data_IF_446067462717
#
_entry.id   IF_446067462717
#
_cell.length_a   1.000
_cell.length_b   1.000
_cell.length_c   1.000
_cell.angle_alpha   90.00
_cell.angle_beta   90.00
_cell.angle_gamma   90.00
#
_symmetry.space_group_name_H-M   'P 1'
#
loop_
_entity.id
_entity.type
_entity.pdbx_description
1 polymer ?
#
# COMPACT_ATOMS: atom_id res chain seq x y z
N UNK A 1 18.90 -18.13 -6.51
CA UNK A 1 17.66 -17.60 -5.69
C UNK A 1 17.06 -16.55 -5.47
N UNK A 2 15.87 -15.93 -6.48
CA UNK A 2 15.25 -14.48 -6.17
C UNK A 2 14.40 -14.35 -4.89
N UNK A 3 14.73 -13.43 -4.09
CA UNK A 3 13.88 -13.22 -3.16
C UNK A 3 12.35 -12.93 -3.49
N UNK A 4 10.99 -13.00 -2.58
CA UNK A 4 10.27 -12.64 -2.16
C UNK A 4 10.08 -11.42 -3.41
N UNK A 5 9.33 -11.36 -4.29
CA UNK A 5 8.86 -9.79 -4.56
C UNK A 5 8.40 -8.99 -3.97
N UNK A 6 8.63 -8.21 -3.73
CA UNK A 6 7.51 -6.86 -3.01
C UNK A 6 6.95 -5.73 -3.66
N UNK A 7 5.72 -5.58 -3.59
CA UNK A 7 5.04 -4.74 -4.21
C UNK A 7 4.29 -3.88 -3.45
N UNK A 8 4.19 -2.76 -3.22
CA UNK A 8 3.15 -1.74 -2.12
C UNK A 8 2.38 -1.26 -3.22
N UNK A 9 1.44 -0.96 -3.09
CA UNK A 9 -0.06 -0.25 -3.57
C UNK A 9 -0.90 0.60 -2.95
N UNK A 10 -0.71 1.92 -2.85
CA UNK A 10 -1.75 2.85 -2.51
C UNK A 10 -3.01 2.99 -3.25
N UNK A 11 -3.99 2.61 -3.02
CA UNK A 11 -5.42 2.81 -3.04
C UNK A 11 -5.98 3.66 -2.70
N UNK A 12 -6.07 5.20 -3.58
CA UNK A 12 -6.95 6.59 -3.06
C UNK A 12 -8.25 6.68 -4.27
N UNK A 13 -8.69 8.34 -4.11
CA UNK A 13 -9.48 8.90 -5.13
C UNK A 13 -9.61 9.53 -5.30
N UNK A 14 -9.87 10.43 -6.31
CA UNK A 14 -9.70 11.91 -6.34
C UNK A 14 -10.00 12.84 -5.67
N UNK A 15 -11.25 12.53 -5.07
CA UNK A 15 -11.80 13.48 -4.51
C UNK A 15 -11.46 13.28 -2.95
N UNK A 16 -10.37 12.60 -2.43
CA UNK A 16 -9.20 12.90 -1.26
C UNK A 16 -7.99 12.91 -1.51
N UNK A 17 -7.85 13.37 -2.61
CA UNK A 17 -6.61 13.87 -3.06
C UNK A 17 -5.46 14.67 -2.21
N UNK A 18 -6.17 15.15 -1.25
CA UNK A 18 -5.64 16.10 -0.29
C UNK A 18 -5.44 15.30 0.73
N UNK A 19 -5.30 14.17 0.83
CA UNK A 19 -5.07 13.20 1.99
C UNK A 19 -4.28 11.92 1.45
N UNK A 20 -3.81 12.08 0.37
CA UNK A 20 -2.96 11.07 -0.29
C UNK A 20 -1.56 10.78 0.80
N UNK A 21 -1.29 9.94 0.49
CA UNK A 21 -0.26 9.42 1.37
C UNK A 21 1.30 9.83 0.49
N UNK A 22 1.19 11.16 1.01
CA UNK A 22 2.66 12.21 0.60
C UNK A 22 3.91 11.44 0.56
N UNK A 23 4.47 10.46 1.18
CA UNK A 23 6.02 9.75 1.52
C UNK A 23 5.97 8.61 0.58
N UNK A 24 4.39 8.11 0.21
CA UNK A 24 4.55 6.78 -0.78
C UNK A 24 5.66 6.36 -1.43
N UNK A 25 5.97 7.15 -2.20
CA UNK A 25 6.95 7.61 -3.67
C UNK A 25 8.42 7.36 -2.94
N UNK A 26 8.78 7.43 -1.38
CA UNK A 26 9.80 7.50 -0.51
C UNK A 26 10.25 6.03 -0.37
N UNK A 27 9.01 5.00 -0.10
CA UNK A 27 9.54 3.67 0.51
C UNK A 27 10.23 2.81 -0.78
N UNK A 28 11.42 2.42 -0.08
CA UNK A 28 12.28 1.63 -0.25
C UNK A 28 12.29 0.35 -0.67
N UNK A 29 13.05 -0.31 -1.07
CA UNK A 29 13.41 -2.05 -1.89
C UNK A 29 12.20 -2.79 -2.20
N UNK A 30 10.99 -2.01 -2.77
CA UNK A 30 9.86 -2.56 -2.91
C UNK A 30 9.54 -2.15 -4.31
N UNK A 31 8.64 -2.59 -5.20
CA UNK A 31 7.66 -2.07 -6.27
C UNK A 31 6.24 -1.02 -5.85
N UNK A 32 6.10 0.06 -6.23
CA UNK A 32 5.47 0.97 -6.49
C UNK A 32 4.66 1.12 -7.18
N UNK A 33 3.24 0.82 -6.16
CA UNK A 33 1.58 1.43 -8.01
C UNK A 33 1.11 2.01 -7.37
N UNK A 34 0.03 2.70 -7.72
CA UNK A 34 -0.67 3.95 -7.24
C UNK A 34 -2.00 3.28 -8.13
N UNK A 35 -3.36 3.17 -7.15
CA UNK A 35 -4.36 3.24 -8.10
C UNK A 35 -5.36 4.59 -7.63
N UNK A 36 -6.32 4.67 -8.32
CA UNK A 36 -7.30 5.62 -8.11
C UNK A 36 -8.51 4.37 -8.46
N UNK A 37 -9.20 4.21 -7.36
CA UNK A 37 -10.58 3.72 -7.37
C UNK A 37 -11.56 3.57 -8.01
N UNK A 38 -11.59 5.05 -8.48
CA UNK A 38 -12.89 5.90 -9.21
C UNK A 38 -12.71 4.94 -10.82
N UNK A 39 -11.04 5.63 -11.17
CA UNK A 39 -10.86 5.11 -12.60
C UNK A 39 -10.61 3.68 -12.62
N UNK A 40 -10.45 2.81 -11.80
CA UNK A 40 -10.34 1.51 -11.70
C UNK A 40 -11.00 0.73 -10.75
N UNK A 41 -12.56 0.81 -10.66
CA UNK A 41 -13.47 0.20 -10.02
C UNK A 41 -13.45 -1.52 -9.82
N UNK A 42 -12.59 -1.89 -10.33
CA UNK A 42 -12.67 -3.45 -11.00
C UNK A 42 -11.16 -3.79 -9.51
N UNK A 43 -10.35 -2.58 -9.69
CA UNK A 43 -9.29 -3.30 -8.62
C UNK A 43 -10.25 -3.02 -6.88
N UNK A 44 -10.82 -2.09 -6.88
CA UNK A 44 -11.31 -1.36 -6.05
C UNK A 44 -12.20 -2.57 -5.15
N UNK A 45 -12.91 -3.37 -6.50
CA UNK A 45 -13.83 -4.93 -5.83
C UNK A 45 -12.70 -5.69 -5.36
N UNK A 46 -11.66 -6.46 -6.61
CA UNK A 46 -11.03 -7.12 -6.18
C UNK A 46 -10.22 -7.48 -4.64
N UNK A 47 -9.68 -5.83 -4.45
CA UNK A 47 -9.25 -6.01 -3.53
C UNK A 47 -9.84 -5.16 -2.05
N UNK A 48 -11.28 -5.09 -2.10
CA UNK A 48 -12.30 -5.28 -1.09
C UNK A 48 -11.78 -3.73 -0.50
N UNK A 49 -11.14 -2.53 -0.96
CA UNK A 49 -11.02 -1.38 -0.62
C UNK A 49 -12.17 -0.35 -0.26
N UNK A 50 -12.00 -0.34 1.31
CA UNK A 50 -13.50 0.44 1.51
C UNK A 50 -13.56 1.57 2.19
N UNK A 51 -12.46 1.88 2.28
CA UNK A 51 -12.13 3.16 2.70
C UNK A 51 -10.21 3.52 1.93
N UNK A 52 -10.40 5.11 1.92
CA UNK A 52 -9.19 5.48 0.69
C UNK A 52 -8.57 6.52 2.39
N UNK A 53 -7.39 6.68 2.18
CA UNK A 53 -6.14 5.80 1.51
C UNK A 53 -6.23 4.53 1.99
N UNK A 54 -5.89 3.79 1.56
CA UNK A 54 -5.41 1.90 1.82
C UNK A 54 -3.96 1.80 1.23
N UNK A 55 -3.11 0.92 2.07
CA UNK A 55 -1.67 1.11 1.55
C UNK A 55 -1.54 -0.61 1.55
N UNK A 56 -1.38 -1.58 0.69
CA UNK A 56 -1.56 -2.77 1.10
C UNK A 56 -0.40 -3.71 0.13
N UNK A 57 0.55 -4.30 1.30
CA UNK A 57 1.58 -5.08 0.48
C UNK A 57 1.20 -6.33 0.32
N UNK A 58 1.92 -6.73 -1.02
CA UNK A 58 1.96 -7.75 -1.44
C UNK A 58 3.47 -8.65 -1.67
N UNK A 59 3.50 -9.83 -1.04
CA UNK A 59 4.91 -10.34 -1.43
C UNK A 59 4.45 -11.55 -2.30
N UNK A 60 5.21 -11.51 -3.45
CA UNK A 60 4.89 -12.81 -4.77
C UNK A 60 3.43 -12.77 -4.77
N UNK A 61 3.36 -11.61 -5.21
CA UNK A 61 1.36 -11.56 -5.56
C UNK A 61 0.33 -12.05 -4.65
N UNK A 62 0.61 -11.81 -3.67
CA UNK A 62 0.12 -12.27 -2.49
C UNK A 62 -0.41 -10.95 -0.91
N UNK A 63 -1.19 -11.02 -0.84
CA UNK A 63 -1.47 -9.66 0.12
C UNK A 63 -1.35 -10.53 1.49
N UNK A 64 -0.20 -9.53 1.84
CA UNK A 64 0.58 -10.09 3.67
C UNK A 64 0.19 -9.06 4.50
N UNK A 65 0.32 -7.69 3.84
CA UNK A 65 -0.59 -7.01 4.99
C UNK A 65 -0.98 -5.45 4.70
N UNK A 66 -2.18 -5.41 5.17
CA UNK A 66 -2.85 -3.88 5.15
C UNK A 66 -3.01 -2.79 5.88
N UNK A 67 -2.84 -1.79 5.34
CA UNK A 67 -3.10 -0.56 6.50
C UNK A 67 -4.06 0.62 5.61
N UNK A 68 -5.15 0.78 6.66
CA UNK A 68 -6.54 1.76 6.36
C UNK A 68 -5.93 2.94 6.66
N UNK A 69 -6.97 3.95 6.40
CA UNK A 69 -7.26 4.94 6.85
C UNK A 69 -8.28 5.28 7.95
N UNK A 70 -8.11 6.08 8.85
CA UNK A 70 -9.25 6.22 10.05
C UNK A 70 -10.59 6.67 9.31
N UNK A 71 -11.84 6.94 9.69
CA UNK A 71 -13.03 7.37 9.76
C UNK A 71 -12.77 8.75 8.77
N UNK A 72 -12.03 9.87 9.03
CA UNK A 72 -11.69 11.00 8.49
C UNK A 72 -10.55 11.00 7.14
N UNK A 73 -10.76 9.96 6.93
CA UNK A 73 -9.60 9.08 5.33
C UNK A 73 -8.40 9.88 5.49
N UNK A 74 -7.97 9.39 6.99
CA UNK A 74 -6.09 10.09 6.62
C UNK A 74 -5.53 8.74 7.42
N UNK A 75 -4.44 8.34 6.14
CA UNK A 75 -3.73 7.10 6.82
C UNK A 75 -2.49 7.56 8.27
N UNK A 76 -3.08 6.70 9.42
CA UNK A 76 -2.08 7.16 10.09
C UNK A 76 -0.78 6.35 10.39
N UNK A 77 -0.79 5.45 9.58
CA UNK A 77 0.54 4.51 9.60
C UNK A 77 1.54 5.60 8.81
N UNK A 78 2.29 5.23 9.39
CA UNK A 78 3.60 6.60 9.03
C UNK A 78 4.52 5.36 7.90
N UNK A 79 5.43 6.30 7.76
CA UNK A 79 6.57 5.77 6.62
C UNK A 79 7.33 4.78 6.87
N UNK A 80 7.86 5.39 8.35
CA UNK A 80 8.61 4.23 9.10
C UNK A 80 8.35 2.76 9.62
N UNK A 81 6.70 2.88 9.96
CA UNK A 81 6.19 1.53 10.40
C UNK A 81 6.36 0.66 9.20
N UNK A 82 6.02 1.26 7.87
CA UNK A 82 5.43 0.54 6.29
C UNK A 82 6.96 -0.37 5.88
N UNK A 83 7.69 0.51 5.93
CA UNK A 83 9.19 0.48 5.58
C UNK A 83 9.79 -0.43 6.38
N UNK A 84 9.51 -0.28 7.68
CA UNK A 84 9.96 -1.52 9.00
C UNK A 84 9.46 -2.63 8.55
N UNK A 85 8.15 -2.59 8.35
CA UNK A 85 7.32 -3.98 7.74
C UNK A 85 8.25 -4.34 6.67
N UNK A 86 8.25 -3.85 5.37
CA UNK A 86 8.91 -4.09 4.59
C UNK A 86 10.06 -4.56 4.61
N UNK A 87 10.89 -3.99 5.34
CA UNK A 87 12.77 -4.67 5.35
C UNK A 87 12.60 -6.34 6.34
N UNK A 88 11.74 -6.25 7.34
CA UNK A 88 11.39 -7.39 8.07
C UNK A 88 11.22 -8.85 6.99
N UNK A 89 9.93 -8.60 6.15
CA UNK A 89 9.68 -8.87 5.13
C UNK A 89 11.62 -9.97 3.90
N UNK A 90 12.27 -8.54 3.98
CA UNK A 90 13.13 -8.64 2.87
C UNK A 90 14.00 -9.71 3.92
N UNK A 91 14.37 -8.74 5.42
CA UNK A 91 15.20 -9.99 6.20
C UNK A 91 14.70 -11.84 6.08
N UNK A 92 13.49 -12.16 6.26
CA UNK A 92 12.89 -13.29 6.57
C UNK A 92 13.07 -14.31 5.60
N UNK A 93 13.95 -13.62 3.57
CA UNK A 93 13.70 -14.23 3.03
C UNK A 93 15.11 -14.81 2.88
N UNK A 94 16.03 -14.48 4.10
CA UNK A 94 17.86 -14.85 4.49
C UNK A 94 17.82 -15.93 5.29
#
# INVERSE_FOLDING_TARGET
>A
QAFGQITVTHFNAEWNSANKVEWFGKLDDCDLADVCIIKDPKLQDKHKIVIVPTIIIFKDGEEIKRYQADLSFKLLATRKEIQGFINEQIMSDF
#
